data_IF_824909808949
#
_entry.id   IF_824909808949
#
_cell.length_a   1.000
_cell.length_b   1.000
_cell.length_c   1.000
_cell.angle_alpha   90.00
_cell.angle_beta   90.00
_cell.angle_gamma   90.00
#
_symmetry.space_group_name_H-M   'P 1'
#
loop_
_entity.id
_entity.type
_entity.pdbx_description
1 polymer ?
#
# COMPACT_ATOMS: atom_id res chain seq x y z
N UNK A 1 -14.73 -28.94 -14.21
CA UNK A 1 -15.03 -26.97 -13.90
C UNK A 1 -14.16 -26.20 -14.91
N UNK A 2 -13.10 -26.75 -15.69
CA UNK A 2 -12.59 -24.92 -16.17
C UNK A 2 -13.41 -24.67 -17.21
N UNK A 3 -14.45 -25.71 -17.41
CA UNK A 3 -15.24 -25.12 -19.08
C UNK A 3 -16.51 -24.12 -18.55
N UNK A 4 -16.73 -24.54 -17.60
CA UNK A 4 -17.88 -23.56 -16.73
C UNK A 4 -17.65 -22.33 -16.62
N UNK A 5 -16.58 -22.13 -15.73
CA UNK A 5 -15.82 -21.18 -15.31
C UNK A 5 -15.54 -20.20 -16.28
N UNK A 6 -15.40 -20.30 -17.57
CA UNK A 6 -14.95 -19.49 -18.86
C UNK A 6 -16.12 -19.36 -19.59
N UNK A 7 -17.49 -20.11 -19.42
CA UNK A 7 -18.65 -19.25 -20.17
C UNK A 7 -19.59 -18.32 -18.60
N UNK A 8 -18.93 -17.97 -17.64
CA UNK A 8 -19.31 -17.50 -17.11
C UNK A 8 -20.55 -17.56 -15.87
N UNK A 9 -21.13 -19.11 -16.17
CA UNK A 9 -22.48 -19.39 -15.69
C UNK A 9 -21.66 -19.52 -14.42
N UNK A 10 -22.21 -19.33 -13.02
CA UNK A 10 -22.34 -19.50 -11.72
C UNK A 10 -21.47 -18.31 -11.24
N UNK A 11 -21.17 -17.31 -12.00
CA UNK A 11 -19.88 -15.88 -11.26
C UNK A 11 -20.81 -14.88 -10.74
N UNK A 12 -21.72 -14.58 -9.72
CA UNK A 12 -21.90 -13.79 -9.13
C UNK A 12 -20.77 -12.46 -9.19
N UNK A 13 -20.63 -11.54 -9.98
CA UNK A 13 -19.86 -10.52 -9.82
C UNK A 13 -19.98 -9.65 -8.11
N UNK A 14 -19.23 -10.37 -7.41
CA UNK A 14 -19.64 -9.01 -6.30
C UNK A 14 -18.11 -8.03 -6.43
N UNK A 15 -18.50 -7.27 -6.90
CA UNK A 15 -17.52 -5.79 -7.18
C UNK A 15 -17.63 -4.96 -5.90
N UNK A 16 -16.62 -4.71 -5.07
CA UNK A 16 -16.70 -3.73 -4.05
C UNK A 16 -16.97 -2.13 -4.65
N UNK A 17 -17.92 -1.27 -4.15
CA UNK A 17 -18.01 0.23 -4.84
C UNK A 17 -16.53 1.10 -4.74
N UNK A 18 -16.13 1.64 -5.00
CA UNK A 18 -15.66 2.67 -4.85
C UNK A 18 -15.59 3.48 -4.05
N UNK A 19 -14.28 3.73 -3.11
CA UNK A 19 -14.68 5.03 -1.84
C UNK A 19 -14.66 6.17 -2.55
N UNK A 20 -15.35 7.10 -2.16
CA UNK A 20 -15.82 8.26 -2.63
C UNK A 20 -14.77 9.26 -1.73
N UNK A 21 -14.61 10.55 -2.25
CA UNK A 21 -13.52 11.67 -2.07
C UNK A 21 -14.26 12.43 -0.52
N UNK A 22 -16.05 12.30 -0.58
CA UNK A 22 -16.55 12.57 0.67
C UNK A 22 -16.14 11.69 2.03
N UNK A 23 -15.99 10.18 1.38
CA UNK A 23 -15.90 8.94 2.48
C UNK A 23 -14.70 9.35 3.16
N UNK A 24 -13.79 9.32 2.23
CA UNK A 24 -12.21 9.96 2.56
C UNK A 24 -11.89 10.64 3.64
N UNK A 25 -12.93 12.11 2.78
CA UNK A 25 -12.86 13.14 4.10
C UNK A 25 -13.28 12.74 5.17
N UNK A 26 -14.52 12.01 5.35
CA UNK A 26 -14.91 11.91 6.84
C UNK A 26 -14.13 11.04 7.62
N UNK A 27 -12.70 10.07 6.85
CA UNK A 27 -11.91 9.57 7.63
C UNK A 27 -10.76 10.42 8.24
N UNK A 28 -10.60 11.67 7.40
CA UNK A 28 -9.80 12.76 7.71
C UNK A 28 -10.69 13.34 9.15
N UNK A 29 -11.09 14.39 8.74
CA UNK A 29 -12.30 14.77 9.82
C UNK A 29 -12.56 13.95 10.98
N UNK A 30 -12.28 12.65 11.08
CA UNK A 30 -12.73 11.58 12.65
C UNK A 30 -11.40 11.52 12.92
N UNK A 31 -10.12 11.60 12.44
CA UNK A 31 -8.82 11.34 12.57
C UNK A 31 -8.65 10.17 12.97
N UNK A 32 -9.21 9.46 11.67
CA UNK A 32 -8.86 7.48 11.53
C UNK A 32 -8.11 7.61 11.16
N UNK A 33 -7.41 8.60 10.55
CA UNK A 33 -6.35 8.57 9.31
C UNK A 33 -5.59 10.38 10.06
N UNK A 34 -4.43 10.08 9.52
CA UNK A 34 -3.47 11.38 9.97
C UNK A 34 -2.17 10.86 10.77
N UNK A 35 -1.04 11.23 11.49
CA UNK A 35 -0.12 10.91 12.18
C UNK A 35 -0.31 11.36 13.69
N UNK A 36 -1.52 11.75 14.07
CA UNK A 36 -1.29 12.23 15.53
C UNK A 36 -1.63 10.90 16.56
N UNK A 37 -1.69 9.94 16.58
CA UNK A 37 -1.08 8.52 16.77
C UNK A 37 -0.84 7.70 16.53
N UNK A 38 -0.01 6.70 17.04
CA UNK A 38 0.60 4.84 16.53
C UNK A 38 -0.41 5.10 15.77
N UNK A 39 -2.12 4.21 16.18
CA UNK A 39 -2.67 4.26 15.36
C UNK A 39 -3.61 4.22 14.65
N UNK A 40 -3.65 5.75 14.20
CA UNK A 40 -3.59 6.46 13.13
C UNK A 40 -2.67 6.62 11.57
N UNK A 41 -1.51 6.69 12.34
CA UNK A 41 -0.44 6.22 11.31
C UNK A 41 -0.12 4.99 10.55
N UNK A 42 -0.54 3.71 12.07
CA UNK A 42 -1.19 2.41 10.70
C UNK A 42 -2.13 2.26 9.72
N UNK A 43 -3.08 3.21 10.15
CA UNK A 43 -4.16 2.97 9.61
C UNK A 43 -4.09 3.75 8.40
N UNK A 44 -3.77 5.33 8.29
CA UNK A 44 -3.11 5.73 6.99
C UNK A 44 -2.34 4.99 6.21
N UNK A 45 -1.36 4.35 6.81
CA UNK A 45 -0.41 3.32 5.91
C UNK A 45 -1.31 2.25 5.13
N UNK A 46 -2.16 1.63 6.21
CA UNK A 46 -2.96 0.72 4.81
C UNK A 46 -4.04 1.20 4.17
N UNK A 47 -4.60 1.96 4.45
CA UNK A 47 -5.03 2.94 3.41
C UNK A 47 -4.54 3.43 2.24
N UNK A 48 -3.22 4.63 2.53
CA UNK A 48 -2.66 4.67 1.34
C UNK A 48 -1.95 3.73 0.36
N UNK A 49 -1.71 2.58 1.00
CA UNK A 49 -1.45 1.40 0.38
C UNK A 49 -2.12 0.87 -0.36
N UNK A 50 -3.28 0.93 -0.17
CA UNK A 50 -4.56 0.49 -0.60
C UNK A 50 -5.27 1.24 -1.68
N UNK A 51 -5.02 2.48 -1.73
CA UNK A 51 -5.72 3.88 -2.69
C UNK A 51 -4.54 3.68 -3.56
N UNK A 52 -3.15 4.06 -3.00
CA UNK A 52 -2.43 4.36 -4.30
C UNK A 52 -1.59 2.89 -5.17
N UNK A 53 -1.52 2.20 -4.37
CA UNK A 53 -0.87 0.75 -5.11
C UNK A 53 -1.70 -0.09 -4.92
N UNK A 54 -3.21 0.08 -5.16
CA UNK A 54 -4.11 -0.91 -5.53
C UNK A 54 -4.18 -1.96 -4.61
N UNK A 55 -3.66 -2.33 -3.42
CA UNK A 55 -3.58 -3.32 -2.52
C UNK A 55 -4.92 -3.78 -2.40
N UNK A 56 -5.82 -4.54 -2.46
CA UNK A 56 -7.33 -4.98 -2.84
C UNK A 56 -7.36 -6.06 -1.90
N UNK A 57 -6.33 -6.90 -1.34
CA UNK A 57 -6.75 -8.43 -0.68
C UNK A 57 -5.73 -8.13 0.78
N UNK A 58 -6.17 -8.60 1.98
CA UNK A 58 -5.82 -8.82 2.85
C UNK A 58 -4.33 -9.56 3.13
N UNK A 59 -4.63 -10.80 2.20
CA UNK A 59 -3.41 -11.19 1.94
C UNK A 59 -2.07 -10.49 0.80
N UNK A 60 -2.46 -9.71 -0.11
CA UNK A 60 -1.56 -8.67 -0.60
C UNK A 60 -0.92 -7.77 0.86
N UNK A 61 -1.70 -7.22 1.55
CA UNK A 61 -1.31 -6.10 2.97
C UNK A 61 -0.42 -7.18 3.45
N UNK A 62 -0.49 -8.55 3.95
CA UNK A 62 0.01 -9.64 4.79
C UNK A 62 1.51 -9.95 4.20
N UNK A 63 1.46 -9.91 3.07
CA UNK A 63 2.32 -10.50 2.27
C UNK A 63 3.23 -9.51 2.25
N UNK A 64 3.20 -7.61 2.50
CA UNK A 64 4.34 -6.83 2.20
C UNK A 64 5.18 -6.80 3.50
N UNK A 65 6.64 -6.73 3.01
CA UNK A 65 7.52 -6.98 3.97
C UNK A 65 8.71 -5.52 3.51
N UNK A 66 9.62 -5.36 4.81
CA UNK A 66 10.38 -4.38 5.22
C UNK A 66 11.73 -5.38 4.72
N UNK A 67 12.11 -6.63 4.17
CA UNK A 67 13.06 -7.31 3.73
C UNK A 67 13.14 -8.36 2.99
N UNK A 68 13.13 -8.54 1.86
CA UNK A 68 13.26 -7.09 0.53
C UNK A 68 12.09 -6.71 0.78
N UNK A 69 12.44 -5.05 0.61
CA UNK A 69 11.15 -3.95 1.09
C UNK A 69 10.57 -4.06 -0.31
N UNK A 70 9.28 -4.53 -0.41
CA UNK A 70 8.70 -4.21 -2.26
C UNK A 70 7.89 -2.56 -2.31
N UNK A 71 8.10 -1.64 -0.98
CA UNK A 71 7.75 -0.60 -1.16
C UNK A 71 9.40 0.36 -0.95
N UNK A 72 10.04 1.47 -1.79
CA UNK A 72 11.24 2.05 -1.48
C UNK A 72 10.45 3.71 -1.82
N UNK A 73 11.42 4.55 -0.64
CA UNK A 73 11.28 5.65 -0.76
C UNK A 73 12.49 5.89 -1.53
N UNK A 74 12.28 7.11 -2.90
CA UNK A 74 13.39 7.07 -3.76
C UNK A 74 13.01 8.65 -3.42
N UNK A 75 14.65 9.52 -3.39
CA UNK A 75 14.90 10.68 -3.34
C UNK A 75 16.26 10.92 -3.89
N UNK A 76 16.13 11.96 -5.10
CA UNK A 76 16.96 12.26 -6.31
C UNK A 76 17.15 13.96 -6.24
N UNK A 77 18.47 14.34 -6.27
CA UNK A 77 18.31 15.99 -6.39
C UNK A 77 18.33 16.45 -7.72
N UNK A 78 17.11 17.58 -7.50
CA UNK A 78 16.34 18.27 -8.33
C UNK A 78 15.30 17.57 -8.49
N UNK A 79 14.57 16.13 -8.16
CA UNK A 79 13.66 15.44 -8.53
C UNK A 79 12.55 15.37 -7.34
N UNK A 80 11.39 15.41 -7.71
CA UNK A 80 10.38 15.38 -6.63
C UNK A 80 10.13 14.05 -6.00
N UNK A 81 10.20 13.77 -4.56
CA UNK A 81 10.24 12.75 -3.84
C UNK A 81 8.78 11.74 -4.57
N UNK A 82 9.13 10.21 -4.80
CA UNK A 82 8.65 9.65 -4.60
C UNK A 82 8.30 7.95 -3.89
N UNK A 83 7.51 6.98 -3.54
CA UNK A 83 7.37 6.12 -3.04
C UNK A 83 7.15 5.09 -4.26
N UNK A 84 7.92 4.01 -4.39
CA UNK A 84 8.08 3.18 -5.75
C UNK A 84 7.34 1.84 -4.57
N UNK A 85 6.35 1.03 -5.95
CA UNK A 85 5.82 0.04 -5.41
C UNK A 85 5.85 -1.24 -6.01
N UNK A 86 7.02 -2.43 -5.69
CA UNK A 86 6.95 -3.34 -6.88
C UNK A 86 6.21 -4.72 -5.96
N UNK A 87 5.57 -4.81 -7.09
CA UNK A 87 4.67 -6.75 -6.93
C UNK A 87 5.99 -7.58 -6.72
N UNK A 88 5.68 -8.59 -5.65
CA UNK A 88 6.59 -10.03 -6.10
C UNK A 88 6.06 -10.97 -7.33
N UNK A 89 4.83 -10.49 -8.05
CA UNK A 89 4.30 -11.49 -9.06
C UNK A 89 3.14 -11.20 -9.28
N UNK A 90 2.75 -10.46 -10.54
CA UNK A 90 1.21 -10.26 -10.77
C UNK A 90 0.16 -11.33 -10.60
N UNK A 91 -0.88 -11.70 -10.33
CA UNK A 91 -1.75 -12.43 -10.31
C UNK A 91 -2.45 -13.24 -11.54
N UNK A 92 -2.19 -12.16 -12.94
CA UNK A 92 -2.34 -11.98 -13.84
C UNK A 92 -1.78 -13.18 -14.86
N UNK A 93 -0.26 -13.14 -14.23
CA UNK A 93 0.66 -13.32 -15.17
C UNK A 93 -0.13 -14.97 -15.63
N UNK A 94 -0.20 -15.05 -17.48
CA UNK A 94 0.38 -17.03 -17.85
C UNK A 94 1.02 -17.47 -16.99
N UNK A 95 0.45 -18.58 -16.65
CA UNK A 95 1.76 -19.65 -16.33
C UNK A 95 2.53 -20.11 -17.39
N UNK A 96 4.02 -20.91 -16.64
CA UNK A 96 4.42 -21.55 -18.14
C UNK A 96 5.53 -20.83 -18.27
N UNK A 97 6.40 -20.97 -18.76
CA UNK A 97 8.10 -20.01 -19.06
C UNK A 97 8.12 -18.60 -19.69
N UNK A 98 6.53 -18.44 -20.16
CA UNK A 98 6.03 -16.84 -21.11
C UNK A 98 5.70 -15.95 -19.58
N UNK A 99 5.26 -16.85 -18.29
CA UNK A 99 5.23 -16.25 -17.08
C UNK A 99 6.71 -15.71 -16.50
N UNK A 100 7.42 -16.19 -16.79
CA UNK A 100 8.85 -16.09 -15.91
C UNK A 100 9.29 -14.96 -16.86
N UNK A 101 9.34 -14.44 -18.09
CA UNK A 101 9.84 -13.39 -18.98
C UNK A 101 9.02 -11.97 -19.04
N UNK A 102 7.95 -11.88 -17.36
CA UNK A 102 7.16 -11.07 -17.59
C UNK A 102 7.55 -10.07 -16.43
N UNK A 103 8.33 -9.07 -16.15
CA UNK A 103 8.82 -8.41 -15.25
C UNK A 103 7.82 -7.69 -13.96
N UNK A 104 8.06 -7.72 -12.77
CA UNK A 104 7.18 -7.28 -11.91
C UNK A 104 6.73 -5.68 -12.33
N UNK A 105 5.64 -5.70 -11.94
CA UNK A 105 4.76 -4.21 -12.13
C UNK A 105 4.96 -3.18 -10.61
N UNK A 106 5.40 -1.93 -11.26
CA UNK A 106 6.12 -1.28 -10.15
C UNK A 106 4.66 0.01 -10.67
N UNK A 107 4.21 0.89 -9.05
CA UNK A 107 3.80 2.10 -9.53
C UNK A 107 4.87 3.12 -8.54
N UNK A 108 4.58 4.09 -8.85
CA UNK A 108 4.85 5.32 -8.08
C UNK A 108 4.18 6.05 -7.64
N UNK A 109 4.05 6.72 -6.54
CA UNK A 109 3.30 7.53 -6.51
C UNK A 109 4.29 8.99 -5.61
N UNK A 110 4.39 10.29 -6.56
CA UNK A 110 5.27 11.38 -5.95
C UNK A 110 4.02 12.41 -4.51
N UNK A 111 5.42 12.64 -3.38
CA UNK A 111 4.95 13.64 -2.76
C UNK A 111 4.41 14.56 -3.18
N UNK A 112 2.85 14.66 -2.44
CA UNK A 112 2.04 15.96 -2.83
C UNK A 112 2.48 17.08 -2.04
N UNK A 113 3.08 18.08 -2.26
CA UNK A 113 3.44 19.03 -2.49
C UNK A 113 2.42 20.39 -1.92
N UNK A 114 1.37 20.10 -2.40
CA UNK A 114 0.02 21.14 -1.97
C UNK A 114 -0.71 20.87 -0.50
N UNK A 115 -0.43 19.76 -0.76
CA UNK A 115 -1.13 19.00 1.03
C UNK A 115 -0.10 17.97 1.75
N UNK A 116 0.96 18.67 2.42
CA UNK A 116 2.00 17.95 3.02
C UNK A 116 1.22 17.37 3.98
N UNK A 117 0.02 17.36 4.84
CA UNK A 117 -0.25 16.89 6.14
C UNK A 117 -1.03 15.85 5.43
N UNK A 118 -1.49 15.21 3.98
CA UNK A 118 -2.14 14.22 3.56
C UNK A 118 -1.06 13.84 2.37
N UNK A 119 -0.05 14.32 2.51
CA UNK A 119 1.56 13.22 1.72
C UNK A 119 2.10 12.19 2.08
N UNK A 120 1.39 10.79 1.15
CA UNK A 120 1.59 9.83 1.26
C UNK A 120 3.27 9.49 1.31
N UNK A 121 4.01 10.08 0.54
CA UNK A 121 5.53 10.30 0.72
C UNK A 121 6.00 10.35 2.31
N UNK A 122 5.51 11.60 2.98
CA UNK A 122 5.82 12.30 4.19
C UNK A 122 5.47 11.14 5.41
N UNK A 123 3.98 10.94 5.33
CA UNK A 123 3.58 9.94 6.52
C UNK A 123 4.12 8.59 5.83
N UNK A 124 4.66 8.17 4.77
CA UNK A 124 5.19 6.65 5.06
C UNK A 124 6.51 6.85 5.49
N UNK A 125 7.55 7.76 5.17
CA UNK A 125 8.77 8.08 6.24
C UNK A 125 8.43 8.21 7.10
N UNK A 126 7.36 9.15 8.18
CA UNK A 126 6.64 8.82 9.66
C UNK A 126 7.19 7.81 9.65
N UNK A 127 6.14 6.49 9.27
CA UNK A 127 5.57 5.52 9.67
C UNK A 127 7.61 4.96 9.87
N UNK A 128 7.84 4.35 8.55
CA UNK A 128 9.29 3.58 8.46
C UNK A 128 9.59 5.01 10.07
N UNK A 129 10.23 5.85 10.17
CA UNK A 129 11.28 5.98 11.58
C UNK A 129 10.33 5.89 13.21
N UNK A 130 9.25 5.62 13.29
CA UNK A 130 8.32 5.01 14.25
C UNK A 130 8.25 3.57 14.10
N UNK A 131 8.84 2.52 13.06
CA UNK A 131 8.60 1.33 12.95
C UNK A 131 10.21 0.68 14.04
N UNK A 132 9.59 -0.08 14.98
CA UNK A 132 10.52 -0.66 15.67
C UNK A 132 12.04 -1.24 14.94
N UNK A 133 13.41 -0.63 15.73
CA UNK A 133 14.36 -1.01 14.69
C UNK A 133 14.33 -2.49 14.50
N UNK A 134 14.69 -3.80 15.89
CA UNK A 134 14.37 -4.96 15.18
C UNK A 134 13.16 -5.38 15.59
N UNK A 135 12.48 -5.42 14.57
CA UNK A 135 11.05 -6.53 14.81
C UNK A 135 11.69 -7.80 14.99
N UNK A 136 10.73 -8.47 15.56
CA UNK A 136 10.48 -10.12 15.38
C UNK A 136 9.82 -10.85 14.07
N UNK A 137 9.41 -9.83 13.62
CA UNK A 137 8.95 -10.36 12.32
C UNK A 137 8.75 -9.89 11.20
N UNK A 138 9.24 -10.12 10.03
CA UNK A 138 9.79 -9.06 8.96
C UNK A 138 8.14 -8.76 8.02
N UNK A 139 7.41 -8.53 9.00
CA UNK A 139 5.94 -8.22 8.77
C UNK A 139 5.97 -6.73 8.24
N UNK A 140 5.45 -6.01 7.12
CA UNK A 140 5.53 -4.29 6.83
C UNK A 140 4.53 -3.66 8.02
N UNK A 141 3.31 -4.33 8.60
CA UNK A 141 2.78 -3.47 9.40
C UNK A 141 3.20 -3.92 10.62
N UNK A 142 3.77 -3.09 11.26
CA UNK A 142 4.25 -3.09 12.88
C UNK A 142 3.79 -2.19 13.57
N UNK A 143 3.48 -2.17 15.06
CA UNK A 143 3.14 -1.33 15.75
C UNK A 143 4.12 0.14 16.14
N UNK A 144 3.44 1.09 15.22
CA UNK A 144 4.83 2.23 15.52
C UNK A 144 4.71 2.23 17.50
N UNK A 145 6.38 2.98 17.37
CA UNK A 145 6.50 3.56 18.80
C UNK A 145 6.29 4.23 19.37
N UNK A 146 5.43 4.85 20.70
CA UNK A 146 4.74 5.75 21.20
C UNK A 146 6.41 6.89 21.79
N UNK A 147 6.85 7.85 20.96
CA UNK A 147 7.19 8.57 21.15
C UNK A 147 6.66 10.09 21.64
N UNK A 148 6.66 10.15 22.87
CA UNK A 148 6.19 11.64 22.96
C UNK A 148 7.63 12.48 23.19
N UNK A 149 7.62 13.48 22.47
CA UNK A 149 8.47 14.74 22.23
C UNK A 149 8.53 15.55 23.42
#
# INVERSE_FOLDING_TARGET
MKRLQQLGIGSKKKQAEPLTDEEEEVLWQKGLLGDHTPKAIINTTVFMNGLYFALRSGKEHRELRFNPSQISLVERTGERPYLEYTEDGSKNRPGGLRGLRIGHKTVKHHANLTDPSRCFVRLFSLYKSRCPPNPKSNSFYLQCLLVFS
#
